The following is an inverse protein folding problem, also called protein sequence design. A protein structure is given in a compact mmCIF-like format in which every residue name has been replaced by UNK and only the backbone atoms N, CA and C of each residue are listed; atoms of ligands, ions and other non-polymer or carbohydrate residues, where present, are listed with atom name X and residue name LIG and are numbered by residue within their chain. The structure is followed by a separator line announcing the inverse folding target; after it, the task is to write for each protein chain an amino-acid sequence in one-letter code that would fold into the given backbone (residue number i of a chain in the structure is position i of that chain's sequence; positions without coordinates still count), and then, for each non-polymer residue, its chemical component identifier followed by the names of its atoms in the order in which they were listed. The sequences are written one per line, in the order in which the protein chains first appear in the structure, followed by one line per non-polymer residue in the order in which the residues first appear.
data_IF_520143389107
#
_entry.id   IF_520143389107
#
_cell.length_a   1.000
_cell.length_b   1.000
_cell.length_c   1.000
_cell.angle_alpha   90.00
_cell.angle_beta   90.00
_cell.angle_gamma   90.00
#
_symmetry.space_group_name_H-M   'P 1'
#
loop_
_entity.id
_entity.type
_entity.pdbx_description
1 polymer ?
#
# COMPACT_ATOMS: atom_id res chain seq x y z
N UNK A 1 6.56 44.97 -56.16
CA UNK A 1 5.46 45.88 -54.79
C UNK A 1 6.15 45.01 -53.89
N UNK A 2 6.23 45.71 -52.79
CA UNK A 2 5.76 45.01 -51.20
C UNK A 2 5.10 45.20 -50.65
N UNK A 3 4.59 44.18 -50.19
CA UNK A 3 2.93 44.55 -49.32
C UNK A 3 3.60 45.07 -48.21
N UNK A 4 2.74 47.10 -48.04
CA UNK A 4 2.47 47.14 -46.57
C UNK A 4 1.76 46.50 -45.37
N UNK A 5 2.34 45.99 -44.67
CA UNK A 5 2.35 45.65 -43.59
C UNK A 5 1.37 46.55 -42.57
N UNK A 6 0.13 47.03 -42.49
CA UNK A 6 -0.40 48.03 -41.44
C UNK A 6 -0.30 47.38 -40.40
N UNK A 7 -0.10 48.64 -39.12
CA UNK A 7 0.39 48.98 -38.07
C UNK A 7 -0.60 48.16 -36.59
N UNK A 8 -2.00 47.54 -37.89
CA UNK A 8 -2.83 47.09 -36.81
C UNK A 8 -2.85 45.76 -36.70
N UNK A 9 -1.88 45.04 -37.38
CA UNK A 9 -1.86 43.69 -37.56
C UNK A 9 -0.83 43.45 -37.03
N UNK A 10 0.62 44.35 -35.89
CA UNK A 10 1.14 44.10 -34.99
C UNK A 10 0.94 44.32 -33.82
N UNK A 11 -0.45 45.23 -33.72
CA UNK A 11 -0.73 45.20 -31.97
C UNK A 11 -1.72 44.11 -31.68
N UNK A 12 -2.21 43.19 -32.65
CA UNK A 12 -3.05 41.95 -32.13
C UNK A 12 -2.36 40.76 -32.01
N UNK A 13 -1.18 40.64 -32.41
CA UNK A 13 -0.13 39.70 -32.03
C UNK A 13 0.14 39.33 -31.22
N UNK A 14 0.56 40.96 -30.49
CA UNK A 14 1.30 40.75 -29.24
C UNK A 14 0.42 40.69 -27.94
N UNK A 15 -0.73 41.16 -28.28
CA UNK A 15 -1.81 41.02 -27.27
C UNK A 15 -2.59 39.95 -27.05
N UNK A 16 -2.66 38.81 -27.90
CA UNK A 16 -2.63 37.26 -28.12
C UNK A 16 -1.74 36.90 -27.13
N UNK A 17 -0.31 37.04 -27.66
CA UNK A 17 0.92 36.06 -26.59
C UNK A 17 1.05 36.83 -25.62
N UNK A 18 0.04 37.59 -25.02
CA UNK A 18 0.27 38.19 -23.19
C UNK A 18 -1.10 37.38 -22.73
N UNK A 19 -2.05 36.86 -23.43
CA UNK A 19 -3.25 36.10 -22.44
C UNK A 19 -3.32 34.99 -22.43
N UNK A 20 -2.36 34.35 -23.65
CA UNK A 20 -1.96 32.58 -23.51
C UNK A 20 -1.06 32.69 -22.21
N UNK A 21 -0.16 33.42 -22.19
CA UNK A 21 0.71 33.21 -21.23
C UNK A 21 0.15 32.67 -19.61
N UNK A 22 -1.02 33.79 -19.32
CA UNK A 22 -1.73 33.62 -18.09
C UNK A 22 -2.46 32.54 -17.97
N UNK A 23 -3.11 31.75 -19.19
CA UNK A 23 -4.05 31.04 -19.21
C UNK A 23 -3.47 29.22 -18.43
N UNK A 24 -1.77 29.46 -18.65
CA UNK A 24 -1.30 28.27 -18.06
C UNK A 24 -0.29 28.44 -16.68
N UNK A 25 -0.77 29.10 -16.09
CA UNK A 25 -0.90 29.67 -14.59
C UNK A 25 -1.74 28.56 -13.75
N UNK A 26 -2.91 28.64 -13.78
CA UNK A 26 -4.38 28.11 -13.08
C UNK A 26 -4.59 26.60 -12.90
N UNK A 27 -3.23 25.90 -13.75
CA UNK A 27 -3.55 24.13 -13.55
C UNK A 27 -2.24 24.43 -12.75
N UNK A 28 -1.79 24.64 -11.58
CA UNK A 28 -1.37 23.61 -10.48
C UNK A 28 -2.48 23.18 -9.99
N UNK A 29 -3.30 22.14 -10.09
CA UNK A 29 -3.79 21.40 -8.95
C UNK A 29 -2.79 20.53 -8.28
N UNK A 30 -2.57 21.94 -7.13
CA UNK A 30 -2.64 21.29 -5.86
C UNK A 30 -2.70 19.77 -5.83
N UNK A 31 -1.87 18.88 -6.58
CA UNK A 31 -2.27 17.24 -5.81
C UNK A 31 -1.99 17.07 -4.32
N UNK A 32 -2.70 17.87 -3.90
CA UNK A 32 -3.19 17.24 -2.43
C UNK A 32 -2.92 15.99 -2.00
N UNK A 33 -2.29 15.30 -1.77
CA UNK A 33 -1.98 13.59 -1.57
C UNK A 33 -3.01 13.31 -0.89
N UNK A 34 -3.75 12.68 -1.33
CA UNK A 34 -5.13 11.96 -1.28
C UNK A 34 -4.39 10.80 0.20
N UNK A 35 -5.30 11.57 0.97
CA UNK A 35 -5.24 11.08 2.56
C UNK A 35 -6.20 9.25 2.50
N UNK A 36 -5.24 8.09 2.94
CA UNK A 36 -6.00 7.20 3.17
C UNK A 36 -6.97 7.32 4.16
N UNK A 37 -8.42 7.22 3.96
CA UNK A 37 -9.18 7.14 4.87
C UNK A 37 -9.35 5.85 6.00
N UNK A 38 -9.45 6.04 7.08
CA UNK A 38 -9.95 4.80 7.91
C UNK A 38 -10.85 4.07 7.70
N UNK A 39 -10.50 2.73 7.89
CA UNK A 39 -11.75 1.76 7.61
C UNK A 39 -11.79 0.67 8.21
N UNK A 40 -12.83 -0.18 8.32
CA UNK A 40 -13.06 -1.68 9.11
C UNK A 40 -14.27 -2.52 7.96
N UNK A 41 -13.48 -3.65 8.06
CA UNK A 41 -13.67 -4.86 7.22
C UNK A 41 -13.74 -5.86 7.62
N UNK A 42 -14.52 -7.22 7.10
CA UNK A 42 -14.52 -8.12 7.26
C UNK A 42 -14.24 -9.32 6.37
N UNK A 43 -13.20 -9.73 6.76
CA UNK A 43 -12.26 -10.17 5.37
C UNK A 43 -12.31 -11.52 5.95
N UNK A 44 -12.16 -12.94 4.64
CA UNK A 44 -12.00 -13.96 4.73
C UNK A 44 -10.61 -14.19 4.44
N UNK A 45 -9.76 -15.03 5.14
CA UNK A 45 -8.53 -15.71 4.18
C UNK A 45 -9.05 -17.04 4.13
N UNK A 46 -8.31 -17.86 3.07
CA UNK A 46 -8.60 -19.01 3.03
C UNK A 46 -7.06 -19.45 2.54
N UNK A 47 -7.10 -20.71 1.93
CA UNK A 47 -5.55 -21.47 1.93
C UNK A 47 -5.91 -22.70 1.92
N UNK A 48 -5.25 -23.51 1.51
CA UNK A 48 -5.61 -24.94 1.14
C UNK A 48 -5.84 -25.80 2.10
N UNK A 49 -5.51 -25.81 3.90
CA UNK A 49 -5.85 -26.08 4.99
C UNK A 49 -6.85 -25.26 5.81
N UNK A 50 -6.77 -23.75 5.49
CA UNK A 50 -8.05 -23.48 6.64
C UNK A 50 -8.56 -22.27 5.75
N UNK A 51 -9.72 -22.02 6.23
CA UNK A 51 -10.74 -20.57 5.90
C UNK A 51 -11.08 -20.43 7.36
N UNK A 52 -11.00 -18.21 7.42
CA UNK A 52 -11.59 -18.51 8.98
C UNK A 52 -11.81 -16.75 8.15
N UNK A 53 -12.72 -16.08 9.07
CA UNK A 53 -12.98 -14.86 8.78
C UNK A 53 -12.12 -13.84 10.28
N UNK A 54 -11.54 -12.84 9.58
CA UNK A 54 -11.20 -11.81 10.69
C UNK A 54 -11.33 -10.19 10.55
N UNK A 55 -11.55 -9.66 11.64
CA UNK A 55 -11.53 -7.91 10.95
C UNK A 55 -10.30 -7.47 10.93
N UNK A 56 -10.13 -6.78 9.31
CA UNK A 56 -9.06 -5.81 9.59
C UNK A 56 -9.64 -4.53 9.24
N UNK A 57 -8.91 -3.52 10.18
CA UNK A 57 -9.04 -1.95 10.27
C UNK A 57 -7.68 -0.94 10.04
N UNK A 58 -7.90 -0.14 9.33
CA UNK A 58 -6.78 1.28 9.92
C UNK A 58 -7.69 1.84 10.81
N UNK A 59 -6.93 2.72 11.75
CA UNK A 59 -7.27 3.76 12.57
C UNK A 59 -6.06 4.06 12.51
N UNK A 60 -6.77 6.03 12.64
CA UNK A 60 -5.78 6.72 12.96
C UNK A 60 -5.65 7.39 14.27
N UNK A 61 -4.90 7.44 15.33
CA UNK A 61 -4.72 7.94 16.53
C UNK A 61 -4.98 9.36 17.16
N UNK A 62 -4.26 10.07 16.08
CA UNK A 62 -4.22 11.60 16.45
C UNK A 62 -3.64 12.15 15.66
N UNK A 63 -3.73 13.53 15.42
CA UNK A 63 -3.49 14.93 14.28
C UNK A 63 -1.89 14.86 13.68
N UNK A 64 -1.17 14.34 14.64
CA UNK A 64 0.50 14.16 14.64
C UNK A 64 0.35 12.68 13.50
N UNK A 65 -0.79 12.00 13.02
CA UNK A 65 -0.72 11.40 11.89
C UNK A 65 -0.02 9.49 12.53
N UNK A 66 -0.37 9.47 13.68
CA UNK A 66 -0.18 7.97 13.74
C UNK A 66 -1.03 7.12 14.04
N UNK A 67 -0.61 5.96 13.61
CA UNK A 67 -1.76 5.25 12.56
C UNK A 67 -1.27 3.88 12.94
N UNK A 68 -2.93 2.62 13.04
CA UNK A 68 -2.55 1.40 13.07
C UNK A 68 -3.07 0.90 12.27
N UNK A 69 -2.11 -0.47 11.45
CA UNK A 69 -3.72 -1.44 10.58
C UNK A 69 -3.25 -2.58 11.20
N UNK A 70 -4.12 -3.25 11.06
CA UNK A 70 -4.14 -4.46 11.73
C UNK A 70 -5.62 -5.61 11.37
N UNK A 71 -4.41 -7.19 11.24
CA UNK A 71 -5.79 -8.11 11.17
C UNK A 71 -6.02 -8.59 12.59
N UNK A 72 -6.84 -9.10 12.76
CA UNK A 72 -7.90 -10.26 13.64
C UNK A 72 -8.25 -11.07 13.43
N UNK A 73 -8.24 -12.12 13.31
CA UNK A 73 -9.16 -13.20 12.89
C UNK A 73 -8.90 -14.49 14.79
N UNK A 74 -10.07 -15.07 14.93
CA UNK A 74 -10.02 -15.67 16.21
C UNK A 74 -11.09 -16.87 15.77
N UNK A 75 -10.90 -18.48 15.90
CA UNK A 75 -11.24 -19.61 15.46
C UNK A 75 -11.46 -20.48 16.15
N UNK A 76 -11.72 -21.66 16.11
CA UNK A 76 -11.88 -22.75 17.66
C UNK A 76 -10.63 -23.40 18.04
N UNK A 77 -10.21 -23.32 16.90
CA UNK A 77 -8.25 -24.19 17.50
C UNK A 77 -7.24 -22.93 16.83
N UNK A 78 -7.77 -21.61 16.84
CA UNK A 78 -6.28 -20.70 17.41
C UNK A 78 -6.80 -19.24 16.91
N UNK A 79 -5.69 -18.25 16.85
CA UNK A 79 -5.95 -16.78 16.50
C UNK A 79 -5.10 -16.62 15.65
N UNK A 80 -4.80 -15.38 14.91
CA UNK A 80 -4.24 -14.62 14.58
C UNK A 80 -4.63 -13.28 14.66
N UNK A 81 -3.36 -12.44 14.73
CA UNK A 81 -3.38 -11.47 15.33
C UNK A 81 -2.13 -10.52 15.04
N UNK A 82 -2.11 -9.75 13.96
CA UNK A 82 -1.46 -8.98 13.48
C UNK A 82 -1.54 -7.51 12.94
N UNK A 83 -0.34 -6.53 13.47
CA UNK A 83 -0.43 -5.34 13.61
C UNK A 83 0.57 -4.39 13.32
N UNK A 84 0.46 -3.51 12.42
CA UNK A 84 1.80 -2.67 12.04
C UNK A 84 1.35 -1.16 12.41
N UNK A 85 2.10 -0.42 13.47
CA UNK A 85 2.36 0.63 13.92
C UNK A 85 3.08 1.47 13.04
N UNK A 86 2.56 2.66 12.44
CA UNK A 86 3.14 3.17 11.81
C UNK A 86 2.79 4.88 12.22
N UNK A 87 3.69 5.69 11.68
CA UNK A 87 3.20 7.29 11.06
C UNK A 87 3.51 7.97 10.02
N UNK A 88 2.40 8.67 9.43
CA UNK A 88 2.06 9.04 8.22
C UNK A 88 1.99 10.74 8.15
N UNK A 89 2.97 11.53 7.70
CA UNK A 89 3.21 12.75 7.88
C UNK A 89 3.89 13.49 6.43
N UNK A 90 3.88 13.86 5.92
CA UNK A 90 3.68 14.76 4.27
C UNK A 90 4.19 13.75 3.40
N UNK A 91 2.63 12.74 3.26
CA UNK A 91 3.12 11.13 2.49
C UNK A 91 3.76 10.28 3.16
N UNK A 92 4.73 10.17 3.93
CA UNK A 92 5.43 9.64 3.73
C UNK A 92 5.05 8.57 5.04
N UNK A 93 5.24 7.54 5.26
CA UNK A 93 5.06 6.56 5.93
C UNK A 93 6.20 5.84 6.79
N UNK A 94 6.10 6.09 7.73
CA UNK A 94 7.21 5.78 8.78
C UNK A 94 7.43 4.46 9.76
N UNK A 95 7.28 3.20 9.48
CA UNK A 95 7.56 2.28 10.37
C UNK A 95 7.93 2.21 12.09
N UNK A 96 6.97 2.34 12.88
CA UNK A 96 7.37 1.90 14.11
C UNK A 96 7.74 0.43 14.53
N UNK A 97 6.47 -0.17 14.40
CA UNK A 97 6.40 -1.60 15.11
C UNK A 97 5.47 -2.84 14.22
N UNK A 98 5.79 -3.72 13.93
CA UNK A 98 5.14 -4.87 13.14
C UNK A 98 5.26 -5.92 14.27
N UNK A 99 3.96 -6.49 14.85
CA UNK A 99 3.48 -7.47 15.55
C UNK A 99 2.94 -8.68 15.04
N UNK A 100 2.63 -9.81 15.20
CA UNK A 100 1.99 -10.94 14.69
C UNK A 100 2.41 -11.74 15.69
N UNK A 101 1.28 -12.23 16.03
CA UNK A 101 0.71 -13.50 17.01
C UNK A 101 0.15 -14.53 16.03
N UNK A 102 0.23 -15.74 15.68
CA UNK A 102 -0.44 -16.58 15.20
C UNK A 102 0.09 -18.47 16.12
N UNK A 103 -1.26 -18.57 16.32
CA UNK A 103 -1.65 -19.74 16.95
C UNK A 103 -2.80 -20.62 16.48
N UNK A 104 -2.03 -22.23 16.73
CA UNK A 104 -2.76 -22.88 15.67
C UNK A 104 -2.52 -24.24 16.31
N UNK A 105 -3.11 -24.69 16.71
CA UNK A 105 -3.12 -26.01 17.54
C UNK A 105 -1.17 -26.14 17.83
N UNK A 106 -1.05 -26.71 16.91
CA UNK A 106 0.91 -26.83 17.39
C UNK A 106 2.04 -25.80 17.03
N UNK A 107 0.93 -25.00 16.39
CA UNK A 107 1.57 -23.98 15.24
C UNK A 107 1.74 -22.97 16.19
N UNK A 108 2.82 -22.32 16.89
CA UNK A 108 2.87 -20.61 17.03
C UNK A 108 4.03 -20.25 16.54
N UNK A 109 3.93 -18.74 16.23
CA UNK A 109 4.55 -18.00 15.53
C UNK A 109 4.53 -16.56 16.24
N UNK A 110 4.97 -16.09 17.04
CA UNK A 110 4.97 -14.88 18.19
C UNK A 110 6.38 -13.98 17.61
N UNK A 111 6.32 -12.94 16.85
CA UNK A 111 7.46 -12.04 16.35
C UNK A 111 7.03 -10.58 16.46
N UNK A 112 7.74 -9.67 16.52
CA UNK A 112 8.03 -8.48 16.87
C UNK A 112 9.16 -7.54 16.20
N UNK A 113 8.57 -6.80 15.35
CA UNK A 113 9.74 -6.01 14.74
C UNK A 113 9.99 -4.59 15.12
N UNK A 114 10.81 -4.20 15.55
CA UNK A 114 11.10 -2.77 16.11
C UNK A 114 11.84 -2.03 14.74
N UNK A 115 11.35 -0.56 14.33
CA UNK A 115 11.94 0.13 13.73
C UNK A 115 12.77 1.58 14.19
N UNK A 116 13.46 1.66 15.02
CA UNK A 116 14.11 2.43 15.30
C UNK A 116 14.90 3.50 14.90
N UNK A 117 14.05 4.37 14.41
CA UNK A 117 14.16 5.49 13.54
C UNK A 117 15.65 6.32 13.95
N UNK A 118 15.24 6.26 15.62
CA UNK A 118 16.46 7.44 16.05
C UNK A 118 18.29 6.96 16.07
N UNK A 119 18.33 5.49 16.15
CA UNK A 119 19.36 4.23 15.59
C UNK A 119 19.62 4.23 14.82
N UNK A 120 18.54 4.07 13.41
CA UNK A 120 18.48 3.54 12.78
C UNK A 120 18.72 2.35 12.48
N UNK A 121 18.27 1.63 13.53
CA UNK A 121 17.99 -0.24 13.24
C UNK A 121 16.76 -0.65 13.46
N UNK A 122 16.89 -1.68 12.60
CA UNK A 122 16.03 -2.89 12.57
C UNK A 122 16.36 -4.08 13.50
N UNK A 123 14.93 -4.22 14.47
CA UNK A 123 15.23 -5.36 15.17
C UNK A 123 13.87 -6.40 15.36
N UNK A 124 14.35 -7.64 15.42
CA UNK A 124 13.29 -8.93 15.40
C UNK A 124 13.60 -9.60 16.99
N UNK A 125 11.94 -9.65 17.19
CA UNK A 125 12.42 -10.60 18.56
C UNK A 125 11.34 -11.32 18.54
N UNK A 126 11.26 -12.52 19.32
CA UNK A 126 10.56 -13.85 18.81
C UNK A 126 10.89 -15.04 18.32
N UNK A 127 10.53 -15.49 17.26
CA UNK A 127 10.39 -16.92 16.53
C UNK A 127 11.65 -16.66 15.91
N UNK A 128 12.31 -15.38 15.30
CA UNK A 128 13.40 -14.84 14.77
C UNK A 128 14.29 -14.03 15.72
N UNK A 129 15.27 -13.65 15.61
CA UNK A 129 15.90 -13.10 16.42
C UNK A 129 17.14 -12.47 15.50
N UNK A 130 17.41 -11.12 15.04
CA UNK A 130 18.10 -10.81 14.64
C UNK A 130 18.17 -9.05 14.42
N UNK A 131 19.19 -8.48 13.83
CA UNK A 131 18.83 -6.90 14.20
C UNK A 131 20.09 -6.40 12.44
N UNK A 132 19.31 -5.29 12.11
CA UNK A 132 19.76 -5.06 11.22
C UNK A 132 19.86 -3.67 10.87
N UNK A 133 20.97 -2.76 10.18
CA UNK A 133 20.73 -1.18 10.03
C UNK A 133 19.46 -1.05 9.10
N UNK A 134 18.81 -0.11 9.38
CA UNK A 134 18.21 0.48 8.17
C UNK A 134 18.56 1.24 7.56
N UNK A 135 18.16 1.30 5.92
CA UNK A 135 19.07 1.96 5.20
C UNK A 135 18.48 3.36 5.07
N UNK A 136 19.60 4.35 5.09
CA UNK A 136 19.59 5.52 5.25
C UNK A 136 18.81 6.55 3.81
N UNK A 137 17.62 7.22 4.24
CA UNK A 137 17.46 8.03 3.52
C UNK A 137 16.00 7.08 2.57
N UNK A 138 15.85 6.11 3.24
CA UNK A 138 14.77 5.19 2.56
C UNK A 138 14.08 4.27 3.76
N UNK A 139 12.75 4.14 3.01
CA UNK A 139 11.16 3.85 3.91
C UNK A 139 11.63 2.39 4.15
N UNK A 140 11.57 1.77 4.79
CA UNK A 140 11.33 0.78 5.15
C UNK A 140 9.96 0.07 5.47
N UNK A 141 9.78 -0.60 4.91
CA UNK A 141 7.85 -1.18 4.97
C UNK A 141 8.19 -2.51 5.80
N UNK A 142 6.78 -2.57 6.54
CA UNK A 142 6.45 -3.98 7.33
C UNK A 142 5.35 -4.49 5.99
N UNK A 143 4.80 -6.03 6.37
CA UNK A 143 3.94 -6.62 5.53
C UNK A 143 2.24 -6.02 5.44
N UNK A 144 2.39 -5.34 6.64
CA UNK A 144 0.65 -4.71 6.58
C UNK A 144 1.03 -2.72 6.05
N UNK A 145 1.77 -2.30 6.16
CA UNK A 145 1.77 -1.02 5.86
C UNK A 145 2.76 -1.10 4.31
N UNK A 146 2.96 -1.73 3.88
CA UNK A 146 3.70 -1.50 2.65
C UNK A 146 2.24 -1.50 1.71
N UNK A 147 1.06 -2.21 2.30
CA UNK A 147 0.34 -2.08 1.06
C UNK A 147 -1.09 -0.62 1.54
N UNK A 148 -0.76 0.54 2.28
CA UNK A 148 -0.84 1.51 2.36
C UNK A 148 -0.52 2.02 1.56
N UNK A 149 0.89 1.85 1.54
CA UNK A 149 1.88 2.54 0.07
C UNK A 149 1.48 2.38 -1.03
N UNK A 150 1.50 0.96 -1.35
CA UNK A 150 0.65 0.19 -2.39
C UNK A 150 -0.50 1.33 -3.04
N UNK A 151 -1.49 1.61 -2.74
CA UNK A 151 -2.72 2.46 -2.53
C UNK A 151 -2.06 3.84 -2.74
N UNK A 152 -1.37 4.30 -1.85
CA UNK A 152 -0.85 6.07 -2.30
C UNK A 152 -0.16 5.45 -3.65
N UNK A 153 0.64 4.95 -3.88
CA UNK A 153 1.58 4.82 -5.29
C UNK A 153 0.26 4.78 -6.51
N UNK A 154 -0.56 3.72 -6.41
CA UNK A 154 -1.81 3.64 -7.37
C UNK A 154 -2.30 5.00 -7.24
N UNK A 155 -2.83 5.59 -6.60
CA UNK A 155 -3.72 6.98 -6.35
C UNK A 155 -2.99 7.94 -7.16
N UNK A 156 -1.25 7.78 -7.02
CA UNK A 156 -0.44 9.12 -7.83
C UNK A 156 -0.15 8.66 -9.07
N UNK A 157 -0.66 7.47 -9.60
CA UNK A 157 -0.59 7.15 -10.54
C UNK A 157 0.85 6.28 -11.06
N UNK A 158 1.36 5.82 -10.21
CA UNK A 158 2.71 4.85 -10.85
C UNK A 158 1.90 3.74 -11.37
N UNK A 159 2.70 3.07 -12.22
CA UNK A 159 2.41 1.77 -13.54
C UNK A 159 3.13 0.72 -12.66
N UNK A 160 4.57 1.56 -12.03
CA UNK A 160 5.66 0.50 -11.26
C UNK A 160 6.46 1.42 -10.49
N UNK A 161 6.82 0.55 -9.55
CA UNK A 161 7.95 1.69 -8.25
C UNK A 161 8.09 -0.34 -7.44
N UNK A 162 9.15 0.36 -6.86
CA UNK A 162 9.72 -0.58 -5.72
C UNK A 162 9.76 0.13 -4.05
N UNK A 163 9.24 -1.05 -3.65
CA UNK A 163 9.48 -0.56 -1.94
C UNK A 163 10.26 -1.45 -1.33
N UNK A 164 11.14 -0.93 -0.08
CA UNK A 164 12.30 -2.06 0.69
C UNK A 164 11.37 -2.49 1.83
N UNK A 165 11.26 -3.89 1.43
CA UNK A 165 10.80 -4.74 3.01
C UNK A 165 11.89 -5.35 3.49
N UNK A 166 12.16 -5.81 4.97
CA UNK A 166 12.54 -6.88 5.56
C UNK A 166 12.21 -8.61 5.33
N UNK A 167 12.77 -9.07 4.41
CA UNK A 167 12.66 -10.23 4.88
C UNK A 167 12.85 -11.11 6.41
N UNK A 168 11.29 -11.60 6.71
CA UNK A 168 10.96 -12.05 8.32
C UNK A 168 11.75 -12.75 9.07
N UNK A 169 12.81 -13.57 8.03
CA UNK A 169 13.43 -14.71 8.78
C UNK A 169 15.20 -14.06 9.14
N UNK A 170 15.65 -13.19 8.31
CA UNK A 170 17.05 -13.14 8.16
C UNK A 170 17.17 -11.33 8.37
N UNK A 171 16.05 -11.15 8.15
CA UNK A 171 16.62 -9.26 8.33
C UNK A 171 16.62 -8.70 7.04
N UNK A 172 17.15 -9.77 5.91
CA UNK A 172 17.85 -8.93 4.91
C UNK A 172 16.67 -7.95 4.18
N UNK A 173 16.82 -6.75 4.29
CA UNK A 173 16.08 -5.40 3.36
C UNK A 173 16.20 -5.84 1.82
N UNK A 174 15.44 -5.65 1.25
CA UNK A 174 15.64 -5.72 -0.05
C UNK A 174 14.08 -4.73 -1.09
N UNK A 175 14.85 -4.43 -2.03
CA UNK A 175 13.43 -4.10 -2.69
C UNK A 175 12.50 -4.73 -3.64
N UNK A 176 11.71 -4.58 -3.41
CA UNK A 176 10.70 -5.66 -3.95
C UNK A 176 9.56 -4.98 -5.24
N UNK A 177 9.77 -5.31 -6.26
CA UNK A 177 8.92 -4.29 -7.52
C UNK A 177 7.67 -4.98 -7.53
N UNK A 178 6.69 -3.32 -7.91
CA UNK A 178 5.05 -3.63 -8.46
C UNK A 178 5.10 -2.86 -9.46
N UNK A 179 4.03 -3.63 -9.87
CA UNK A 179 3.34 -3.11 -11.20
C UNK A 179 1.75 -3.17 -11.41
N UNK A 180 1.40 -2.06 -11.74
CA UNK A 180 0.17 -2.43 -12.30
C UNK A 180 0.03 -3.49 -13.46
N UNK A 181 -1.00 -4.66 -13.50
CA UNK A 181 -1.11 -5.47 -14.55
C UNK A 181 -2.19 -5.48 -15.42
N UNK A 182 -3.29 -5.19 -14.65
CA UNK A 182 -4.48 -4.95 -15.24
C UNK A 182 -5.60 -4.32 -14.60
N UNK A 183 -6.88 -3.90 -14.74
CA UNK A 183 -8.30 -4.16 -14.34
C UNK A 183 -9.18 -5.28 -14.63
N UNK A 184 -9.92 -5.56 -13.65
CA UNK A 184 -10.32 -6.44 -13.25
C UNK A 184 -12.05 -6.28 -11.89
N UNK A 185 -12.95 -7.05 -12.02
CA UNK A 185 -13.93 -7.04 -11.15
C UNK A 185 -13.67 -8.06 -10.25
N UNK A 186 -14.72 -7.65 -8.96
CA UNK A 186 -14.60 -8.38 -7.81
C UNK A 186 -16.04 -7.76 -6.65
N UNK A 187 -16.43 -9.12 -6.60
CA UNK A 187 -17.81 -8.67 -5.89
C UNK A 187 -17.56 -8.83 -4.44
N UNK A 188 -18.07 -7.57 -3.80
CA UNK A 188 -18.32 -7.56 -2.13
C UNK A 188 -19.64 -7.50 -1.07
N UNK A 189 -20.38 -8.25 -1.00
CA UNK A 189 -21.56 -7.96 -0.61
C UNK A 189 -22.79 -7.49 -1.69
N UNK A 190 -22.52 -8.75 -2.58
CA UNK A 190 -23.59 -8.42 -3.68
C UNK A 190 -23.24 -7.07 -4.91
N UNK A 191 -22.62 -6.60 -4.43
CA UNK A 191 -21.46 -5.13 -4.86
C UNK A 191 -20.57 -5.10 -5.83
N UNK A 192 -20.80 -4.97 -7.10
CA UNK A 192 -19.68 -5.47 -8.07
C UNK A 192 -18.55 -4.07 -7.92
N UNK A 193 -17.48 -4.66 -7.61
CA UNK A 193 -16.61 -3.01 -8.07
C UNK A 193 -15.28 -3.57 -8.96
N UNK A 194 -15.00 -2.22 -9.25
CA UNK A 194 -13.44 -2.38 -10.60
C UNK A 194 -12.58 -2.55 -10.10
N UNK A 195 -11.75 -2.88 -10.13
CA UNK A 195 -10.24 -3.20 -9.44
C UNK A 195 -9.21 -2.97 -10.24
N UNK A 196 -7.86 -2.20 -10.02
CA UNK A 196 -6.94 -2.21 -10.34
C UNK A 196 -6.29 -3.14 -9.95
N UNK A 197 -5.54 -4.02 -10.46
CA UNK A 197 -4.65 -5.17 -10.30
C UNK A 197 -3.12 -5.21 -10.18
N UNK A 198 -2.55 -5.18 -9.08
CA UNK A 198 -0.88 -4.71 -8.86
C UNK A 198 -0.38 -6.06 -8.54
N UNK A 199 0.28 -6.22 -9.28
CA UNK A 199 1.24 -7.75 -8.86
C UNK A 199 2.79 -7.31 -8.08
N UNK A 200 3.40 -8.32 -7.54
CA UNK A 200 4.50 -8.15 -7.54
C UNK A 200 5.48 -8.70 -7.77
N UNK A 201 6.54 -8.79 -8.62
CA UNK A 201 6.98 -8.98 -9.40
C UNK A 201 8.21 -9.96 -9.02
N UNK A 202 8.30 -10.77 -8.72
CA UNK A 202 9.66 -11.79 -8.09
C UNK A 202 10.17 -12.37 -9.65
N UNK A 203 11.51 -12.24 -9.60
CA UNK A 203 12.29 -12.91 -10.69
C UNK A 203 12.77 -14.23 -10.42
N UNK A 204 13.05 -14.66 -9.28
CA UNK A 204 13.68 -15.74 -8.35
C UNK A 204 12.48 -17.09 -8.29
N UNK A 205 11.03 -16.90 -7.74
CA UNK A 205 10.47 -18.06 -7.59
C UNK A 205 9.35 -17.58 -8.61
N UNK A 206 8.79 -18.94 -8.59
CA UNK A 206 7.43 -18.90 -9.74
C UNK A 206 6.26 -18.40 -8.43
N UNK A 207 6.43 -17.71 -7.01
CA UNK A 207 5.09 -17.22 -6.66
C UNK A 207 4.75 -15.72 -6.55
N UNK A 208 3.35 -15.71 -7.33
CA UNK A 208 2.54 -14.55 -7.61
C UNK A 208 2.18 -13.92 -6.42
N UNK A 209 2.04 -12.85 -6.10
CA UNK A 209 0.98 -12.12 -5.36
C UNK A 209 0.48 -10.58 -6.16
N UNK A 210 -0.70 -10.70 -6.40
CA UNK A 210 -1.53 -9.87 -6.97
C UNK A 210 -2.90 -9.04 -5.60
N UNK A 211 -2.71 -7.78 -5.61
CA UNK A 211 -3.58 -7.22 -4.89
C UNK A 211 -4.58 -6.42 -5.59
N UNK A 212 -5.96 -6.55 -5.52
CA UNK A 212 -6.96 -6.03 -6.44
C UNK A 212 -7.65 -4.72 -5.24
N UNK A 213 -7.15 -3.48 -6.14
CA UNK A 213 -7.72 -2.26 -5.37
C UNK A 213 -8.95 -1.52 -5.96
N UNK A 214 -9.93 -1.75 -5.28
CA UNK A 214 -11.15 -0.90 -6.12
C UNK A 214 -10.95 0.65 -5.80
N UNK A 215 -11.11 1.45 -6.79
CA UNK A 215 -11.59 2.73 -6.61
C UNK A 215 -12.45 3.55 -6.15
N UNK A 216 -13.33 2.96 -5.99
CA UNK A 216 -14.68 3.41 -5.54
C UNK A 216 -14.83 3.13 -4.45
N UNK A 217 -13.58 2.73 -3.57
CA UNK A 217 -13.57 2.59 -2.04
C UNK A 217 -12.16 3.25 -1.66
N UNK A 218 -12.29 4.24 -2.11
CA UNK A 218 -10.46 4.54 -1.74
C UNK A 218 -9.40 4.15 -1.70
N UNK A 219 -9.77 3.61 -3.38
CA UNK A 219 -8.35 2.10 -3.54
C UNK A 219 -7.75 0.93 -2.37
N UNK A 220 -9.21 0.78 -1.91
CA UNK A 220 -9.48 -0.25 -0.44
C UNK A 220 -8.62 -1.70 -1.15
N UNK A 221 -7.99 -2.19 -0.88
CA UNK A 221 -7.06 -3.79 -1.46
C UNK A 221 -8.21 -4.93 -0.91
N UNK A 222 -9.29 -4.75 -1.36
CA UNK A 222 -10.50 -6.10 -1.34
C UNK A 222 -10.12 -7.63 -1.42
N UNK A 223 -9.23 -7.58 -2.13
CA UNK A 223 -9.04 -8.96 -2.75
C UNK A 223 -7.09 -9.04 -2.51
N UNK A 224 -6.28 -10.05 -2.19
CA UNK A 224 -4.62 -10.47 -1.78
C UNK A 224 -5.06 -12.19 -2.52
N UNK A 225 -4.06 -11.97 -3.86
CA UNK A 225 -4.08 -13.91 -3.93
C UNK A 225 -2.45 -13.16 -3.82
N UNK A 226 -1.99 -14.71 -3.26
CA UNK A 226 -1.09 -15.36 -3.16
C UNK A 226 -0.71 -16.83 -3.15
N UNK A 227 -0.20 -16.85 -4.20
CA UNK A 227 0.25 -18.22 -5.25
C UNK A 227 1.49 -19.00 -5.38
N UNK A 228 1.87 -19.90 -4.54
CA UNK A 228 2.98 -20.57 -4.47
C UNK A 228 3.15 -22.08 -5.31
N UNK A 229 3.88 -22.52 -4.99
CA UNK A 229 4.07 -24.10 -4.98
C UNK A 229 3.20 -25.38 -3.77
N UNK A 230 3.40 -24.59 -2.82
CA UNK A 230 2.95 -25.22 -1.68
C UNK A 230 1.25 -24.75 -1.49
N UNK A 231 0.85 -24.04 -2.28
CA UNK A 231 -0.75 -24.11 -2.53
C UNK A 231 -1.22 -21.87 -2.54
N UNK A 232 -2.57 -21.82 -3.00
CA UNK A 232 -2.95 -20.64 -2.77
C UNK A 232 -3.57 -20.27 -1.47
N UNK A 233 -3.08 -19.09 -0.94
CA UNK A 233 -3.64 -17.93 -0.24
C UNK A 233 -4.71 -17.24 -0.76
N UNK A 234 -5.76 -16.94 0.15
CA UNK A 234 -6.68 -15.90 -0.50
C UNK A 234 -6.81 -15.02 0.78
N UNK A 235 -7.20 -13.66 0.83
CA UNK A 235 -7.80 -12.27 1.76
C UNK A 235 -8.72 -12.09 0.73
N UNK A 236 -10.01 -12.00 1.20
CA UNK A 236 -11.17 -10.60 0.72
C UNK A 236 -11.83 -10.56 1.24
N UNK A 237 -12.05 -9.26 0.90
CA UNK A 237 -13.35 -8.56 1.74
C UNK A 237 -14.97 -8.91 1.67
N UNK A 238 -15.40 -9.03 2.89
CA UNK A 238 -17.11 -10.00 2.45
C UNK A 238 -17.69 -8.46 2.78
N UNK A 239 -17.27 -8.00 3.98
CA UNK A 239 -18.08 -6.85 4.14
C UNK A 239 -17.66 -5.53 4.48
N UNK A 240 -17.80 -4.31 4.24
CA UNK A 240 -17.50 -3.17 4.69
C UNK A 240 -18.34 -2.22 5.46
N UNK A 241 -17.81 -1.88 7.38
CA UNK A 241 -18.48 -1.25 8.09
C UNK A 241 -18.22 0.29 8.24
#
# INVERSE_FOLDING_TARGET
MKPKVTLVQIIWSSLMYKYLGVLFILISSDLAAQEIPDYKGEYVFTNSRVSMQGIRELITHNDEGERTIQFNAKFPLGRIKIISDFSETDNRITSTKYYVDVKWTLISDKRTLYFDQASGTLTSKGKFKWSQALIENENVFDPLNVQIQIRKNVIAGLMEFSLMLPDLKTGAIEANNYKVIDNGNFEVDGTNYSCIIVERIRLQDDRTTRYFLAPDLDYLIIKVEDQDQDGDTMLELKKLY
#
